data_IF_584149814244
#
_entry.id   IF_584149814244
#
_cell.length_a   1.000
_cell.length_b   1.000
_cell.length_c   1.000
_cell.angle_alpha   90.00
_cell.angle_beta   90.00
_cell.angle_gamma   90.00
#
_symmetry.space_group_name_H-M   'P 1'
#
loop_
_entity.id
_entity.type
_entity.pdbx_description
1 polymer ?
#
# COMPACT_ATOMS: atom_id res chain seq x y z
N UNK A 1 -14.16 10.55 10.85
CA UNK A 1 -13.00 11.06 10.15
C UNK A 1 -12.90 11.06 9.08
N UNK A 2 -12.44 12.38 8.45
CA UNK A 2 -12.45 11.99 6.64
C UNK A 2 -11.15 11.54 6.20
N UNK A 3 -11.05 10.67 5.15
CA UNK A 3 -9.76 9.84 5.02
C UNK A 3 -9.77 9.89 3.62
N UNK A 4 -8.34 10.11 3.02
CA UNK A 4 -7.78 9.84 1.67
C UNK A 4 -7.08 8.42 1.44
N UNK A 5 -6.93 8.12 0.06
CA UNK A 5 -6.14 7.38 0.25
C UNK A 5 -5.57 7.44 -1.30
N UNK A 6 -4.15 6.67 -1.59
CA UNK A 6 -3.81 6.62 -2.62
C UNK A 6 -4.01 5.24 -3.45
N UNK A 7 -4.82 4.52 -3.27
CA UNK A 7 -5.23 2.95 -3.57
C UNK A 7 -5.75 3.37 -5.17
N UNK A 8 -5.60 3.17 -6.43
CA UNK A 8 -6.29 3.29 -7.63
C UNK A 8 -7.47 2.84 -7.44
N UNK A 9 -8.58 3.88 -8.12
CA UNK A 9 -9.97 3.72 -8.15
C UNK A 9 -9.67 2.21 -9.30
N UNK A 10 -10.97 1.41 -8.70
CA UNK A 10 -11.61 0.38 -9.58
C UNK A 10 -12.36 1.00 -10.83
N UNK A 11 -12.60 0.14 -12.00
CA UNK A 11 -13.28 0.53 -12.65
C UNK A 11 -14.36 1.17 -12.67
N UNK A 12 -15.22 1.11 -12.28
CA UNK A 12 -16.56 2.44 -11.51
C UNK A 12 -16.02 3.25 -10.94
N UNK A 13 -14.76 3.61 -10.88
CA UNK A 13 -13.95 5.00 -10.15
C UNK A 13 -14.36 4.64 -8.24
N UNK A 14 -14.52 4.19 -8.01
CA UNK A 14 -14.31 3.77 -6.32
C UNK A 14 -13.30 3.26 -5.90
N UNK A 15 -12.94 3.52 -4.59
CA UNK A 15 -12.16 2.47 -3.51
C UNK A 15 -13.34 1.86 -2.83
N UNK A 16 -13.40 0.64 -2.51
CA UNK A 16 -14.21 -0.42 -1.75
C UNK A 16 -13.06 -0.78 -0.37
N UNK A 17 -13.41 -0.66 0.95
CA UNK A 17 -13.11 -1.06 1.97
C UNK A 17 -14.04 -1.19 3.03
N UNK A 18 -13.77 -2.82 3.23
CA UNK A 18 -14.28 -3.74 4.35
C UNK A 18 -13.42 -2.89 5.55
N UNK A 19 -14.67 -2.14 6.71
CA UNK A 19 -14.55 -2.41 7.82
C UNK A 19 -13.78 -3.73 9.03
N UNK A 20 -13.81 -3.13 9.95
CA UNK A 20 -13.77 -4.13 11.00
C UNK A 20 -14.86 -4.23 11.86
N UNK A 21 -15.92 -2.90 11.30
CA UNK A 21 -17.28 -3.49 11.66
C UNK A 21 -18.43 -4.14 10.70
N UNK A 22 -17.86 -4.86 9.92
CA UNK A 22 -18.37 -5.23 8.50
C UNK A 22 -19.24 -4.42 8.05
N UNK A 23 -18.91 -3.14 7.86
CA UNK A 23 -19.69 -2.26 6.81
C UNK A 23 -18.37 -2.27 5.75
N UNK A 24 -19.00 -1.75 4.85
CA UNK A 24 -18.21 -1.15 3.32
C UNK A 24 -18.06 0.69 3.48
N UNK A 25 -17.17 0.71 3.25
CA UNK A 25 -16.96 2.33 3.26
C UNK A 25 -16.26 2.23 1.66
N UNK A 26 -17.22 3.32 0.89
CA UNK A 26 -17.05 3.94 -0.46
C UNK A 26 -16.10 5.27 -0.23
N UNK A 27 -15.10 5.02 -1.04
CA UNK A 27 -14.19 6.31 -1.38
C UNK A 27 -14.63 6.77 -2.71
N UNK A 28 -14.92 8.25 -2.71
CA UNK A 28 -15.55 8.61 -4.28
C UNK A 28 -14.07 9.92 -4.57
N UNK A 29 -13.33 9.84 -5.85
CA UNK A 29 -12.75 10.81 -6.56
C UNK A 29 -13.02 12.51 -5.05
N UNK A 30 -12.36 13.14 -5.05
CA UNK A 30 -12.62 14.36 -4.62
C UNK A 30 -12.08 15.28 -5.47
N UNK A 31 -12.43 16.71 -5.29
CA UNK A 31 -12.14 17.82 -6.14
C UNK A 31 -10.44 17.84 -6.35
N UNK A 32 -9.50 17.43 -6.33
CA UNK A 32 -8.09 17.31 -6.18
C UNK A 32 -7.54 16.01 -6.65
N UNK A 33 -8.49 15.22 -6.95
CA UNK A 33 -8.30 13.88 -7.45
C UNK A 33 -8.16 12.71 -6.76
N UNK A 34 -7.71 12.99 -5.73
CA UNK A 34 -7.59 11.89 -4.27
C UNK A 34 -8.76 11.53 -4.31
N UNK A 35 -8.64 9.91 -3.81
CA UNK A 35 -10.06 9.00 -3.04
C UNK A 35 -10.24 9.79 -1.82
N UNK A 36 -11.75 10.46 -1.82
CA UNK A 36 -11.79 10.59 -0.39
C UNK A 36 -13.20 9.62 0.36
N UNK A 37 -12.91 9.37 1.64
CA UNK A 37 -13.93 8.69 1.93
C UNK A 37 -14.29 9.39 3.82
N UNK A 38 -15.67 9.16 4.06
CA UNK A 38 -15.59 9.52 5.57
C UNK A 38 -15.99 8.07 6.26
N UNK A 39 -15.24 8.16 7.64
CA UNK A 39 -15.99 6.52 8.29
C UNK A 39 -16.55 7.51 9.74
N UNK A 40 -17.01 6.47 10.68
CA UNK A 40 -17.37 7.15 11.52
C UNK A 40 -16.78 6.07 13.07
N UNK A 41 -16.54 4.75 12.01
CA UNK A 41 -16.08 4.02 13.24
C UNK A 41 -14.55 4.06 13.36
N UNK A 42 -14.32 4.70 14.75
CA UNK A 42 -12.83 5.05 15.44
C UNK A 42 -11.67 3.72 15.20
N UNK A 43 -11.70 2.54 15.64
CA UNK A 43 -11.55 1.14 15.66
C UNK A 43 -10.99 1.14 13.73
N UNK A 44 -11.94 1.28 13.05
CA UNK A 44 -11.94 0.97 11.40
C UNK A 44 -10.98 2.14 11.34
N UNK A 45 -11.00 3.48 11.61
CA UNK A 45 -9.82 4.10 11.05
C UNK A 45 -8.70 3.75 11.58
N UNK A 46 -8.38 3.92 12.68
CA UNK A 46 -6.63 3.63 13.52
C UNK A 46 -6.66 2.11 12.26
N UNK A 47 -7.18 0.91 12.07
CA UNK A 47 -6.41 -0.05 11.66
C UNK A 47 -6.34 0.27 9.77
N UNK A 48 -6.99 1.53 9.51
CA UNK A 48 -7.07 2.04 8.09
C UNK A 48 -5.62 2.96 8.33
N UNK A 49 -5.22 3.49 8.96
CA UNK A 49 -4.09 4.26 9.39
C UNK A 49 -2.80 3.68 9.39
N UNK A 50 -3.04 3.08 9.92
CA UNK A 50 -1.73 1.86 10.62
C UNK A 50 -1.36 0.86 9.12
N UNK A 51 -2.54 0.46 8.25
CA UNK A 51 -1.93 0.21 7.26
C UNK A 51 -0.94 1.11 5.91
N UNK A 52 -0.68 2.27 6.37
CA UNK A 52 -0.10 2.90 5.62
C UNK A 52 -0.80 4.12 4.48
N UNK A 53 -1.43 3.08 3.98
CA UNK A 53 -2.30 3.43 2.83
C UNK A 53 -3.43 4.38 2.28
N UNK A 54 -3.72 4.79 3.90
CA UNK A 54 -4.59 5.99 4.24
C UNK A 54 -4.32 6.95 4.69
N UNK A 55 -4.49 8.46 4.41
CA UNK A 55 -4.31 9.98 5.42
C UNK A 55 -5.38 10.28 5.96
N UNK A 56 -5.09 11.63 7.02
CA UNK A 56 -5.81 12.25 6.72
C UNK A 56 -6.36 13.18 5.75
N UNK A 57 -7.71 13.38 5.51
CA UNK A 57 -8.28 14.40 4.57
C UNK A 57 -8.09 15.85 4.85
N UNK A 58 -8.32 15.99 6.49
CA UNK A 58 -7.84 17.21 6.79
C UNK A 58 -7.09 17.32 7.29
N UNK A 59 -6.63 18.91 7.61
CA UNK A 59 -5.63 18.74 8.34
C UNK A 59 -5.84 19.03 9.99
N UNK A 60 -6.73 19.22 10.51
CA UNK A 60 -7.70 19.03 11.50
C UNK A 60 -7.30 17.41 12.44
N UNK A 61 -7.37 16.64 11.47
CA UNK A 61 -7.38 15.52 12.02
C UNK A 61 -6.45 14.73 12.20
N UNK A 62 -5.03 15.26 11.63
CA UNK A 62 -3.64 14.70 11.98
C UNK A 62 -3.51 14.09 13.34
N UNK A 63 -3.68 15.32 14.36
CA UNK A 63 -3.09 14.81 15.64
C UNK A 63 -4.25 13.72 16.17
N UNK A 64 -6.00 13.70 15.84
CA UNK A 64 -6.19 12.58 16.16
C UNK A 64 -5.85 11.35 15.77
N UNK A 65 -5.70 11.38 14.07
CA UNK A 65 -4.88 10.49 13.81
C UNK A 65 -3.76 9.74 13.89
N UNK A 66 -2.88 10.51 14.56
CA UNK A 66 -1.74 10.06 15.07
C UNK A 66 -1.32 9.23 16.31
N UNK A 67 -2.49 9.84 17.11
CA UNK A 67 -3.21 9.18 18.38
C UNK A 67 -3.58 7.94 18.18
N UNK A 68 -4.06 7.85 17.06
CA UNK A 68 -5.36 6.67 17.23
C UNK A 68 -4.09 5.21 16.13
N UNK A 69 -3.06 6.07 15.17
CA UNK A 69 -2.21 5.26 14.18
C UNK A 69 -0.77 4.71 15.21
N UNK A 70 -0.29 5.60 16.38
CA UNK A 70 0.77 5.58 17.50
C UNK A 70 0.58 4.47 18.88
N UNK A 71 -0.89 4.56 18.83
CA UNK A 71 -1.22 3.47 19.82
C UNK A 71 -0.55 2.21 20.33
N UNK A 72 -0.68 1.82 19.19
CA UNK A 72 0.46 -0.05 19.48
C UNK A 72 1.96 0.46 19.46
N UNK A 73 2.59 1.22 19.00
CA UNK A 73 3.79 1.59 18.75
C UNK A 73 4.81 2.13 20.11
N UNK A 74 4.63 1.56 21.45
CA UNK A 74 5.36 1.06 22.33
C UNK A 74 6.29 -0.20 22.76
N UNK A 75 6.97 0.22 21.49
CA UNK A 75 8.48 -0.56 21.52
C UNK A 75 9.33 0.76 21.81
N UNK A 76 10.02 0.61 22.92
CA UNK A 76 11.25 1.73 22.58
C UNK A 76 12.28 1.00 21.72
N UNK A 77 12.55 1.68 20.39
CA UNK A 77 14.23 1.25 19.86
C UNK A 77 15.03 1.28 20.95
N UNK A 78 15.52 1.35 21.59
CA UNK A 78 16.53 1.30 22.77
C UNK A 78 17.70 1.69 21.71
N UNK A 79 18.20 3.32 21.49
CA UNK A 79 19.47 3.71 21.00
C UNK A 79 20.11 3.32 21.71
N UNK A 80 20.83 1.52 21.48
CA UNK A 80 22.38 1.67 22.07
C UNK A 80 23.11 2.14 20.53
N UNK A 81 23.64 2.78 20.40
CA UNK A 81 24.82 3.45 20.33
C UNK A 81 26.40 2.54 20.98
N UNK A 82 26.25 1.74 20.52
CA UNK A 82 27.97 1.00 20.35
C UNK A 82 28.34 1.50 19.51
N UNK A 83 29.45 2.40 19.22
CA UNK A 83 30.68 2.91 18.52
C UNK A 83 31.53 1.44 18.49
N UNK A 84 31.90 1.21 17.27
CA UNK A 84 33.23 0.63 16.67
C UNK A 84 33.48 0.75 15.26
N UNK A 85 34.87 1.23 15.28
CA UNK A 85 35.74 1.61 14.15
C UNK A 85 36.64 0.79 13.14
N UNK A 86 36.28 0.87 12.06
CA UNK A 86 37.47 0.13 11.30
C UNK A 86 37.02 -1.33 10.73
N UNK A 87 36.79 -1.02 9.84
CA UNK A 87 36.68 -2.78 8.72
C UNK A 87 36.68 -3.06 7.36
N UNK A 88 37.43 -2.23 6.87
CA UNK A 88 38.24 -2.83 5.33
C UNK A 88 37.47 -3.25 4.05
N UNK A 89 37.01 -2.19 2.80
CA UNK A 89 37.72 -2.78 1.68
C UNK A 89 37.35 -4.45 1.21
N UNK A 90 35.96 -4.09 0.72
CA UNK A 90 35.98 -5.24 -0.39
C UNK A 90 34.83 -5.27 -1.41
N UNK A 91 35.08 -4.06 -2.98
CA UNK A 91 33.62 -4.05 -3.21
C UNK A 91 33.48 -5.54 -3.33
N UNK A 92 32.51 -6.20 -3.45
CA UNK A 92 31.89 -7.74 -4.72
C UNK A 92 32.42 -7.13 -6.26
N UNK A 93 33.75 -7.80 -6.46
CA UNK A 93 33.59 -7.88 -7.29
C UNK A 93 32.66 -8.26 -8.76
N UNK A 94 32.05 -7.43 -9.35
CA UNK A 94 30.72 -7.35 -10.48
C UNK A 94 31.30 -8.68 -11.37
N UNK A 95 30.66 -10.07 -10.59
CA UNK A 95 30.79 -10.99 -11.89
C UNK A 95 29.83 -10.98 -13.30
N UNK A 96 30.45 -10.55 -14.16
CA UNK A 96 29.96 -10.03 -15.72
C UNK A 96 29.51 -11.10 -16.45
N UNK A 97 27.82 -11.79 -15.47
CA UNK A 97 27.46 -12.94 -16.24
C UNK A 97 26.72 -12.27 -17.49
N UNK A 98 27.18 -12.74 -18.39
CA UNK A 98 26.14 -12.27 -19.70
C UNK A 98 25.08 -13.01 -19.64
N UNK A 99 23.48 -12.15 -20.08
CA UNK A 99 22.43 -12.56 -19.98
C UNK A 99 22.45 -13.88 -21.18
N UNK A 100 22.03 -15.25 -20.43
CA UNK A 100 21.42 -16.39 -21.07
C UNK A 100 20.40 -15.94 -22.04
N UNK A 101 20.20 -15.75 -23.16
CA UNK A 101 18.81 -15.81 -23.99
C UNK A 101 17.95 -16.99 -23.56
N UNK A 102 16.69 -16.12 -23.35
CA UNK A 102 15.56 -17.04 -22.67
C UNK A 102 15.14 -17.71 -24.02
N UNK A 103 14.93 -18.93 -24.38
CA UNK A 103 14.40 -19.68 -25.94
C UNK A 103 13.08 -19.03 -25.77
N UNK A 104 12.88 -18.91 -27.19
CA UNK A 104 11.45 -18.17 -27.46
C UNK A 104 10.10 -18.61 -27.74
N UNK A 105 9.23 -18.48 -26.61
CA UNK A 105 8.27 -19.03 -26.26
C UNK A 105 7.51 -18.72 -27.88
N UNK A 106 7.19 -19.84 -28.63
CA UNK A 106 6.52 -19.82 -29.70
C UNK A 106 5.25 -19.68 -29.35
N UNK A 107 4.45 -18.62 -30.25
CA UNK A 107 3.57 -17.90 -29.96
C UNK A 107 2.73 -19.40 -30.68
N UNK A 108 2.30 -20.29 -29.82
CA UNK A 108 1.09 -21.31 -30.33
C UNK A 108 -0.46 -20.48 -30.70
N UNK A 109 -0.59 -20.42 -31.71
CA UNK A 109 -1.66 -20.13 -32.78
C UNK A 109 -3.02 -21.10 -32.19
N UNK A 110 -4.14 -20.22 -32.40
CA UNK A 110 -5.19 -20.29 -31.60
C UNK A 110 -5.46 -20.64 -33.46
N UNK A 111 -6.48 -21.67 -34.10
CA UNK A 111 -7.89 -21.76 -33.58
C UNK A 111 -8.76 -22.75 -33.47
N UNK A 112 -9.52 -23.31 -33.48
CA UNK A 112 -10.66 -23.35 -34.27
C UNK A 112 -12.42 -22.97 -33.42
N UNK A 113 -12.86 -21.74 -34.02
CA UNK A 113 -14.38 -22.71 -33.46
C UNK A 113 -15.20 -23.84 -34.24
N UNK A 114 -15.69 -24.86 -33.39
CA UNK A 114 -16.48 -25.59 -33.64
C UNK A 114 -17.96 -25.35 -32.80
N UNK A 115 -18.67 -24.80 -34.27
CA UNK A 115 -20.14 -24.58 -34.78
C UNK A 115 -20.70 -26.31 -34.73
N UNK A 116 -21.44 -26.22 -33.73
CA UNK A 116 -22.67 -27.49 -33.78
C UNK A 116 -23.90 -27.26 -32.74
N UNK A 117 -25.32 -27.22 -33.09
CA UNK A 117 -25.91 -27.52 -33.89
C UNK A 117 -27.45 -26.42 -33.37
#
# INVERSE_FOLDING_TARGET
>A
MKLSTSILPRRDGTVRVRGLDDQTYIFTPGDDGEMVGTIEHEPTVAFLLQGGLFYPADPGDYEAALRLAGADEDEPEEDDKDDDEAGASALPVEANTPPVAAPARRRGRPPRAAAAQ
#
